data_IF_392178629558
#
_entry.id   IF_392178629558
#
_cell.length_a   1.000
_cell.length_b   1.000
_cell.length_c   1.000
_cell.angle_alpha   90.00
_cell.angle_beta   90.00
_cell.angle_gamma   90.00
#
_symmetry.space_group_name_H-M   'P 1'
#
loop_
_entity.id
_entity.type
_entity.pdbx_description
1 polymer ?
#
# COMPACT_ATOMS: atom_id res chain seq x y z
N UNK A 1 -20.76 -1.09 -9.77
CA UNK A 1 -19.21 -0.80 -9.68
C UNK A 1 -19.33 0.58 -10.70
N UNK A 2 -18.15 1.66 -10.12
CA UNK A 2 -17.61 2.70 -10.90
C UNK A 2 -16.12 2.09 -10.73
N UNK A 3 -15.39 2.54 -11.96
CA UNK A 3 -14.59 2.63 -12.51
C UNK A 3 -14.05 4.00 -12.39
N UNK A 4 -12.89 4.42 -12.33
CA UNK A 4 -12.18 6.30 -12.30
C UNK A 4 -10.76 5.24 -13.13
N UNK A 5 -10.17 6.40 -13.84
CA UNK A 5 -8.96 6.77 -14.54
C UNK A 5 -8.47 7.84 -14.53
N UNK A 6 -7.05 7.71 -13.71
CA UNK A 6 -6.51 9.28 -13.64
C UNK A 6 -5.09 9.11 -15.05
N UNK A 7 -5.40 10.08 -15.55
CA UNK A 7 -4.42 10.37 -16.81
C UNK A 7 -3.42 11.86 -17.14
N UNK A 8 -2.09 11.49 -17.32
CA UNK A 8 -1.30 12.36 -17.17
C UNK A 8 -0.23 12.46 -17.36
N UNK A 9 0.82 13.34 -17.82
CA UNK A 9 2.34 13.15 -17.89
C UNK A 9 2.44 13.55 -16.30
N UNK A 10 3.82 13.43 -16.67
CA UNK A 10 4.89 13.22 -15.23
C UNK A 10 5.09 14.68 -15.03
N UNK A 11 4.32 14.32 -13.02
CA UNK A 11 4.47 16.18 -13.12
C UNK A 11 3.48 16.77 -13.21
N UNK A 12 2.32 16.34 -13.64
CA UNK A 12 0.71 16.60 -13.79
C UNK A 12 0.11 16.55 -12.32
N UNK A 13 0.42 15.53 -11.32
CA UNK A 13 -0.17 16.30 -10.38
C UNK A 13 -1.16 15.18 -10.37
N UNK A 14 -1.06 13.84 -10.90
CA UNK A 14 -2.04 12.50 -10.82
C UNK A 14 -2.09 11.61 -9.36
N UNK A 15 -0.73 12.21 -8.80
CA UNK A 15 -0.24 11.43 -7.49
C UNK A 15 -1.12 11.82 -6.59
N UNK A 16 -1.32 13.11 -6.43
CA UNK A 16 -1.80 14.22 -5.73
C UNK A 16 -3.56 14.66 -5.48
N UNK A 17 -3.97 14.08 -7.00
CA UNK A 17 -5.29 13.99 -7.47
C UNK A 17 -5.74 12.67 -6.29
N UNK A 18 -5.28 11.48 -6.79
CA UNK A 18 -5.21 10.22 -6.46
C UNK A 18 -5.40 10.32 -4.21
N UNK A 19 -4.68 11.38 -4.30
CA UNK A 19 -4.18 11.46 -2.73
C UNK A 19 -5.72 12.13 -2.07
N UNK A 20 -5.35 13.24 -2.69
CA UNK A 20 -7.23 14.36 -2.74
C UNK A 20 -8.40 13.28 -2.40
N UNK A 21 -8.48 12.19 -3.67
CA UNK A 21 -9.71 11.31 -3.74
C UNK A 21 -9.64 10.48 -2.45
N UNK A 22 -8.39 9.94 -2.09
CA UNK A 22 -8.65 9.26 -1.19
C UNK A 22 -8.58 9.64 0.24
N UNK A 23 -8.29 10.65 0.54
CA UNK A 23 -8.65 11.25 2.10
C UNK A 23 -10.19 11.87 1.70
N UNK A 24 -10.99 12.40 0.50
CA UNK A 24 -12.13 12.77 1.26
C UNK A 24 -13.11 11.47 1.27
N UNK A 25 -12.30 10.15 0.37
CA UNK A 25 -13.18 9.33 0.67
C UNK A 25 -13.02 9.07 2.44
N UNK A 26 -11.75 8.55 2.89
CA UNK A 26 -11.94 8.29 4.30
C UNK A 26 -12.70 9.38 4.99
N UNK A 27 -12.90 10.84 4.87
CA UNK A 27 -13.61 11.74 5.22
C UNK A 27 -14.90 11.43 5.42
N UNK A 28 -15.12 10.82 4.35
CA UNK A 28 -16.58 10.34 3.96
C UNK A 28 -17.03 9.31 4.78
N UNK A 29 -16.12 8.41 5.67
CA UNK A 29 -16.18 6.96 6.57
C UNK A 29 -16.11 5.67 5.59
N UNK A 30 -15.66 6.35 4.54
CA UNK A 30 -15.89 4.86 3.66
C UNK A 30 -14.10 3.96 3.63
N UNK A 31 -13.98 3.07 4.05
CA UNK A 31 -12.57 2.17 3.82
C UNK A 31 -11.79 2.30 2.52
N UNK A 32 -10.65 2.64 2.45
CA UNK A 32 -9.35 2.17 1.41
C UNK A 32 -8.83 1.34 1.30
N UNK A 33 -8.44 0.64 0.13
CA UNK A 33 -7.47 -0.44 -0.16
C UNK A 33 -6.58 0.04 -1.48
N UNK A 34 -5.46 0.89 -0.90
CA UNK A 34 -4.58 1.42 -1.57
C UNK A 34 -3.62 0.51 -2.53
N UNK A 35 -3.23 -0.06 -3.42
CA UNK A 35 -2.02 -0.98 -4.13
C UNK A 35 -0.97 0.26 -4.59
N UNK A 36 0.20 -0.14 -4.16
CA UNK A 36 1.15 0.80 -4.10
C UNK A 36 2.17 0.87 -4.53
N UNK A 37 2.66 -0.23 -5.95
CA UNK A 37 3.74 -0.47 -6.89
C UNK A 37 5.09 0.41 -6.63
N UNK A 38 4.65 1.85 -6.50
CA UNK A 38 5.51 2.20 -6.36
C UNK A 38 6.47 3.34 -5.72
N UNK A 39 5.34 3.02 -3.84
CA UNK A 39 5.66 3.71 -2.64
C UNK A 39 5.17 4.83 -2.67
N UNK A 40 4.66 5.64 -3.04
CA UNK A 40 4.35 6.88 -3.53
C UNK A 40 3.46 7.34 -2.51
N UNK A 41 2.26 6.58 -2.02
CA UNK A 41 1.54 6.69 -1.01
C UNK A 41 1.64 6.74 -0.01
N UNK A 42 2.51 6.08 0.69
CA UNK A 42 3.27 6.05 2.63
C UNK A 42 2.83 7.41 3.30
N UNK A 43 3.19 8.27 2.19
CA UNK A 43 2.92 9.93 3.34
C UNK A 43 1.71 9.97 3.45
N UNK A 44 0.29 9.19 3.41
CA UNK A 44 -1.27 9.25 3.55
C UNK A 44 -0.68 8.54 5.08
N UNK A 45 -0.01 8.59 5.63
CA UNK A 45 -0.48 8.31 7.02
C UNK A 45 0.34 9.23 7.89
N UNK A 46 1.04 10.30 7.38
CA UNK A 46 2.21 11.38 7.57
C UNK A 46 0.69 12.45 8.00
N UNK A 47 0.27 12.65 9.07
CA UNK A 47 -0.78 13.57 8.82
C UNK A 47 0.03 14.63 10.21
N UNK A 48 -0.35 15.28 10.28
CA UNK A 48 0.47 16.89 11.19
C UNK A 48 -0.36 17.68 11.37
N UNK A 49 -1.84 17.80 12.29
CA UNK A 49 -2.73 18.28 12.47
C UNK A 49 -1.64 19.84 13.16
N UNK A 50 -1.32 19.95 13.80
CA UNK A 50 -0.96 20.92 14.75
C UNK A 50 0.26 21.75 13.73
N UNK A 51 0.98 21.13 12.54
CA UNK A 51 1.57 21.55 11.93
C UNK A 51 3.46 22.30 12.71
N UNK A 52 3.29 22.00 13.24
CA UNK A 52 4.28 21.88 14.23
C UNK A 52 5.99 21.87 13.52
N UNK A 53 7.26 22.48 13.85
CA UNK A 53 8.31 21.92 13.87
C UNK A 53 9.05 20.68 14.48
N UNK A 54 8.03 20.37 15.55
CA UNK A 54 8.79 18.96 16.35
C UNK A 54 7.60 17.84 15.66
N UNK A 55 6.69 17.83 14.94
CA UNK A 55 5.72 17.22 14.26
C UNK A 55 6.28 16.63 12.91
N UNK A 56 7.27 17.29 12.71
CA UNK A 56 7.89 17.21 11.21
C UNK A 56 9.91 16.81 11.54
N UNK A 57 10.10 17.08 12.41
CA UNK A 57 11.37 16.80 12.82
C UNK A 57 12.34 15.38 12.64
N UNK A 58 10.77 14.03 13.21
CA UNK A 58 11.66 12.55 13.11
C UNK A 58 11.48 12.33 11.47
N UNK A 59 10.65 12.96 10.71
CA UNK A 59 10.50 12.59 9.35
C UNK A 59 11.27 13.48 8.40
N UNK A 60 12.92 14.67 8.55
CA UNK A 60 12.94 15.17 7.91
C UNK A 60 14.57 14.07 7.77
N UNK A 61 14.80 14.74 6.59
CA UNK A 61 16.24 13.88 5.67
C UNK A 61 17.52 15.01 6.49
N UNK A 62 17.90 14.47 6.91
CA UNK A 62 19.11 15.37 7.47
C UNK A 62 19.88 15.10 6.40
N UNK A 63 20.32 14.28 5.63
CA UNK A 63 21.56 14.73 4.78
C UNK A 63 20.75 16.01 3.71
N UNK A 64 19.74 15.74 3.61
CA UNK A 64 18.93 17.41 2.77
C UNK A 64 19.05 18.52 3.22
N UNK A 65 19.05 18.45 4.57
CA UNK A 65 19.09 19.65 5.54
C UNK A 65 21.04 20.39 5.59
N UNK A 66 21.34 18.99 5.74
CA UNK A 66 23.20 19.19 5.57
C UNK A 66 23.53 19.47 4.07
N UNK A 67 23.08 19.88 3.09
CA UNK A 67 22.98 20.05 1.94
C UNK A 67 22.69 21.41 1.67
N UNK A 68 21.68 21.78 2.39
CA UNK A 68 21.48 23.17 2.63
C UNK A 68 22.28 24.31 3.37
N UNK A 69 22.71 23.56 4.10
CA UNK A 69 23.85 24.23 4.97
C UNK A 69 22.78 24.41 6.39
N UNK A 70 22.66 23.83 6.75
CA UNK A 70 21.10 24.21 8.09
C UNK A 70 20.91 23.32 8.50
N UNK A 71 20.69 23.51 10.23
CA UNK A 71 20.26 21.98 11.11
C UNK A 71 19.06 21.38 10.51
N UNK A 72 19.05 20.41 10.82
CA UNK A 72 17.43 19.52 11.06
C UNK A 72 16.40 19.92 11.97
N UNK A 73 16.96 21.04 13.18
CA UNK A 73 15.71 21.59 13.51
C UNK A 73 14.89 22.49 12.48
N UNK A 74 16.19 23.76 12.10
CA UNK A 74 15.85 24.58 11.24
C UNK A 74 15.23 24.38 9.91
N UNK A 75 15.23 22.96 9.68
CA UNK A 75 15.00 22.22 8.19
C UNK A 75 13.48 22.08 8.17
N UNK A 76 13.19 21.06 9.79
CA UNK A 76 11.73 20.86 9.96
C UNK A 76 11.44 22.09 10.56
N UNK A 77 11.72 23.13 10.98
CA UNK A 77 10.76 24.44 10.89
C UNK A 77 10.53 25.23 9.57
N UNK A 78 11.29 24.99 8.49
CA UNK A 78 11.06 25.85 7.39
C UNK A 78 10.16 24.83 6.67
N UNK A 79 10.13 23.39 6.73
CA UNK A 79 9.30 22.46 6.26
C UNK A 79 7.75 23.01 6.89
N UNK A 80 7.74 23.15 8.37
CA UNK A 80 6.06 22.93 9.23
C UNK A 80 5.74 24.18 8.11
N UNK A 81 6.45 25.83 8.22
CA UNK A 81 6.14 26.90 7.59
C UNK A 81 5.81 26.56 6.02
N UNK A 82 5.96 26.42 5.53
CA UNK A 82 5.84 26.16 3.41
C UNK A 82 4.61 24.90 3.99
N UNK A 83 4.59 24.02 4.33
CA UNK A 83 3.23 23.15 4.49
C UNK A 83 1.86 24.37 5.03
N UNK A 84 1.90 24.32 6.20
CA UNK A 84 1.06 25.93 6.83
C UNK A 84 0.76 26.86 5.76
N UNK A 85 2.11 27.23 5.09
CA UNK A 85 1.42 28.42 4.14
C UNK A 85 0.22 28.31 2.34
N UNK A 86 1.21 27.02 2.43
CA UNK A 86 0.49 25.87 1.14
C UNK A 86 -0.92 25.59 1.40
N UNK A 87 -1.44 25.35 2.53
CA UNK A 87 -2.51 24.90 3.34
C UNK A 87 -3.79 25.92 3.13
N UNK A 88 -2.79 26.71 3.81
CA UNK A 88 -3.96 28.45 4.03
C UNK A 88 -3.69 28.99 2.61
N UNK A 89 -3.38 28.66 1.13
CA UNK A 89 -2.85 29.12 0.33
C UNK A 89 -4.53 29.02 -0.59
N UNK A 90 -4.34 27.14 -0.04
CA UNK A 90 -5.31 26.35 -0.49
C UNK A 90 -6.61 26.40 -0.09
N UNK A 91 -7.21 27.49 0.99
CA UNK A 91 -7.95 27.33 1.95
C UNK A 91 -8.43 26.38 2.72
N UNK A 92 -7.76 25.32 3.62
CA UNK A 92 -7.67 24.10 4.09
C UNK A 92 -7.39 24.68 5.38
N UNK A 93 -8.13 24.74 6.27
CA UNK A 93 -7.81 24.95 7.52
C UNK A 93 -7.26 23.75 8.55
N UNK A 94 -6.62 23.92 9.52
CA UNK A 94 -5.60 22.95 10.45
C UNK A 94 -6.64 21.73 11.01
N UNK A 95 -8.54 22.60 11.56
CA UNK A 95 -9.08 21.16 11.55
C UNK A 95 -9.37 20.27 10.55
N UNK A 96 -9.34 20.00 9.49
CA UNK A 96 -9.55 19.28 8.43
C UNK A 96 -8.45 18.13 8.80
N UNK A 97 -7.18 18.43 9.00
CA UNK A 97 -6.28 17.38 8.80
C UNK A 97 -6.20 16.62 10.30
N UNK A 98 -6.72 17.42 11.20
CA UNK A 98 -7.42 16.91 12.45
C UNK A 98 -8.55 15.98 12.33
N UNK A 99 -9.77 15.97 11.24
CA UNK A 99 -10.62 15.28 11.06
C UNK A 99 -10.16 14.36 10.61
N UNK A 100 -9.61 14.23 9.17
CA UNK A 100 -8.70 13.10 8.62
C UNK A 100 -7.78 12.20 9.29
N UNK A 101 -7.00 12.09 10.50
CA UNK A 101 -6.39 11.78 11.48
C UNK A 101 -7.47 10.97 12.09
N UNK A 102 -8.26 11.70 12.79
CA UNK A 102 -9.21 10.74 13.28
C UNK A 102 -10.70 10.01 12.68
N UNK A 103 -10.25 10.22 11.39
CA UNK A 103 -11.05 9.69 10.44
C UNK A 103 -11.04 8.34 10.18
N UNK A 104 -9.46 7.64 9.88
CA UNK A 104 -8.64 6.91 9.31
C UNK A 104 -7.81 6.48 10.07
N UNK A 105 -7.30 4.98 10.08
CA UNK A 105 -6.10 4.48 11.24
C UNK A 105 -5.37 3.73 9.30
N UNK A 106 -4.47 3.89 9.25
CA UNK A 106 -3.37 3.63 8.06
C UNK A 106 -2.54 2.58 8.75
N UNK A 107 -2.61 1.50 8.13
CA UNK A 107 -2.17 0.59 7.98
C UNK A 107 -1.45 0.32 6.97
N UNK A 108 0.58 -0.16 6.99
CA UNK A 108 0.99 -0.03 5.48
C UNK A 108 1.47 -1.70 5.49
N UNK A 109 1.22 -2.30 4.67
CA UNK A 109 1.49 -3.36 4.54
C UNK A 109 2.74 -3.59 3.95
N UNK A 110 3.87 -4.27 3.49
CA UNK A 110 4.95 -4.53 2.86
C UNK A 110 4.91 -5.57 2.55
N UNK A 111 4.73 -6.32 1.30
CA UNK A 111 5.27 -7.93 1.13
C UNK A 111 6.92 -7.59 0.63
N UNK A 112 7.27 -9.16 1.52
CA UNK A 112 8.77 -9.32 1.25
C UNK A 112 9.68 -8.16 2.08
N UNK A 113 8.95 -7.57 3.45
CA UNK A 113 9.38 -6.67 3.74
C UNK A 113 8.91 -6.24 5.27
N UNK A 114 10.09 -5.86 6.50
CA UNK A 114 9.56 -6.39 7.56
C UNK A 114 9.85 -4.44 8.28
N UNK A 115 9.70 -3.45 6.79
CA UNK A 115 9.81 -2.20 7.37
C UNK A 115 8.02 -1.34 7.57
N UNK A 116 7.26 -2.25 7.26
CA UNK A 116 5.82 -2.29 7.70
C UNK A 116 5.04 -3.52 8.05
N UNK A 117 3.72 -3.83 7.85
CA UNK A 117 3.42 -5.01 8.87
C UNK A 117 3.67 -5.71 7.69
N UNK A 118 4.23 -7.10 7.86
CA UNK A 118 4.82 -7.74 6.88
C UNK A 118 3.19 -9.20 6.18
N UNK A 119 3.35 -9.04 4.87
CA UNK A 119 2.00 -9.60 4.49
C UNK A 119 2.75 -11.15 3.70
N UNK A 120 2.11 -12.10 4.29
CA UNK A 120 1.94 -12.89 3.90
C UNK A 120 1.04 -13.84 2.68
N UNK A 121 1.77 -13.41 1.36
CA UNK A 121 0.81 -13.65 0.27
C UNK A 121 0.45 -15.35 0.09
N UNK A 122 1.18 -16.14 0.43
CA UNK A 122 1.03 -17.81 0.58
C UNK A 122 -0.16 -18.03 1.49
N UNK A 123 -0.44 -17.32 2.31
CA UNK A 123 -1.83 -17.39 3.54
C UNK A 123 -1.42 -19.09 4.01
N UNK A 124 -2.27 -20.16 3.92
CA UNK A 124 -2.12 -21.07 4.73
C UNK A 124 -1.71 -22.20 3.19
N UNK A 125 -0.90 -23.29 3.04
CA UNK A 125 -1.56 -24.50 2.28
C UNK A 125 -2.30 -25.56 3.26
N UNK A 126 -2.93 -25.19 3.81
CA UNK A 126 -4.34 -25.79 4.27
C UNK A 126 -5.22 -25.77 3.02
N UNK A 127 -6.17 -26.99 2.98
CA UNK A 127 -7.44 -27.07 1.84
C UNK A 127 -8.72 -26.07 2.47
N UNK A 128 -9.00 -24.77 1.65
CA UNK A 128 -10.10 -23.84 2.06
C UNK A 128 -11.43 -24.59 1.89
N UNK A 129 -12.12 -24.55 3.06
CA UNK A 129 -13.22 -24.66 4.02
C UNK A 129 -14.08 -24.96 2.08
N UNK A 130 -14.23 -25.24 1.21
CA UNK A 130 -14.67 -25.78 -0.14
C UNK A 130 -15.25 -27.10 -0.19
N UNK A 131 -16.27 -27.20 -1.14
CA UNK A 131 -16.44 -28.86 -1.68
C UNK A 131 -15.91 -29.13 -3.04
N UNK A 132 -15.44 -30.32 -3.24
CA UNK A 132 -14.45 -30.39 -4.44
C UNK A 132 -15.87 -31.29 -5.33
N UNK A 133 -17.05 -31.18 -4.62
CA UNK A 133 -18.25 -31.49 -5.43
C UNK A 133 -18.72 -30.38 -6.21
N UNK A 134 -19.23 -29.14 -5.46
CA UNK A 134 -19.83 -27.72 -6.08
C UNK A 134 -18.89 -27.05 -6.34
N UNK A 135 -17.37 -26.84 -6.05
CA UNK A 135 -16.78 -25.73 -5.75
C UNK A 135 -14.98 -26.22 -6.44
N UNK A 136 -15.46 -27.28 -7.37
CA UNK A 136 -13.83 -27.98 -8.03
C UNK A 136 -13.31 -27.02 -8.53
N UNK A 137 -13.85 -26.01 -9.55
CA UNK A 137 -12.89 -25.06 -10.32
C UNK A 137 -12.29 -24.01 -9.68
N UNK A 138 -13.03 -23.40 -8.59
CA UNK A 138 -12.01 -22.13 -7.50
C UNK A 138 -11.22 -23.19 -6.47
N UNK A 139 -11.49 -24.19 -6.31
CA UNK A 139 -10.42 -25.06 -5.62
C UNK A 139 -8.71 -25.03 -6.39
N UNK A 140 -9.23 -25.10 -8.11
CA UNK A 140 -8.29 -25.38 -9.01
C UNK A 140 -7.61 -24.18 -9.10
N UNK A 141 -8.16 -22.52 -9.22
CA UNK A 141 -7.87 -21.95 -9.34
C UNK A 141 -6.95 -21.29 -7.75
N UNK A 142 -7.33 -21.64 -6.76
CA UNK A 142 -6.76 -21.57 -5.47
C UNK A 142 -5.16 -22.16 -5.47
N UNK A 143 -5.61 -23.40 -6.37
CA UNK A 143 -4.00 -24.59 -6.51
C UNK A 143 -3.43 -23.94 -7.45
N UNK A 144 -3.56 -23.37 -8.11
CA UNK A 144 -3.25 -22.76 -9.27
C UNK A 144 -2.13 -21.52 -9.00
N UNK A 145 -2.67 -20.41 -8.11
CA UNK A 145 -2.20 -18.85 -7.36
C UNK A 145 -1.17 -19.87 -5.87
N UNK A 146 -1.24 -20.43 -5.76
CA UNK A 146 -0.80 -21.24 -4.58
C UNK A 146 0.37 -21.71 -5.20
N UNK A 147 0.42 -22.19 -6.32
CA UNK A 147 1.57 -23.17 -6.98
C UNK A 147 2.09 -22.07 -7.22
N UNK A 148 1.79 -20.93 -8.02
CA UNK A 148 2.29 -19.95 -8.86
C UNK A 148 3.35 -19.15 -7.71
N UNK A 149 2.59 -18.76 -6.65
CA UNK A 149 3.55 -18.22 -5.50
C UNK A 149 4.76 -19.15 -4.79
N UNK A 150 4.43 -19.83 -4.76
CA UNK A 150 5.37 -21.10 -4.04
C UNK A 150 6.82 -21.06 -5.46
N UNK A 151 6.62 -21.27 -6.75
CA UNK A 151 7.79 -21.33 -7.76
C UNK A 151 8.35 -20.09 -7.57
N UNK A 152 7.60 -18.71 -7.92
CA UNK A 152 8.23 -17.51 -7.52
C UNK A 152 8.63 -17.00 -6.31
N UNK A 153 8.59 -17.65 -5.44
CA UNK A 153 9.54 -17.88 -3.83
C UNK A 153 10.90 -18.24 -4.53
N UNK A 154 10.74 -19.40 -4.99
CA UNK A 154 11.97 -19.57 -5.23
C UNK A 154 13.04 -19.29 -6.60
N UNK A 155 12.59 -18.28 -7.21
CA UNK A 155 12.87 -17.74 -8.60
C UNK A 155 12.67 -18.45 -9.69
N UNK A 156 11.17 -19.74 -10.06
CA UNK A 156 10.76 -20.37 -10.91
C UNK A 156 9.79 -19.83 -11.54
N UNK A 157 10.29 -18.93 -12.93
CA UNK A 157 8.98 -18.37 -13.73
C UNK A 157 8.19 -19.84 -14.48
N UNK A 158 7.33 -20.12 -13.67
CA UNK A 158 6.76 -21.51 -14.47
C UNK A 158 5.27 -21.70 -14.84
N UNK A 159 5.09 -21.38 -15.95
CA UNK A 159 3.70 -21.43 -16.71
C UNK A 159 2.50 -22.24 -16.23
N UNK A 160 1.27 -21.98 -16.00
CA UNK A 160 0.36 -22.65 -15.88
C UNK A 160 0.31 -23.69 -16.99
N UNK A 161 -0.08 -25.25 -16.46
CA UNK A 161 -0.65 -25.79 -17.05
C UNK A 161 0.17 -26.59 -18.41
N UNK A 162 1.64 -26.12 -18.45
CA UNK A 162 2.52 -26.04 -19.37
C UNK A 162 4.02 -26.61 -18.80
N UNK A 163 4.48 -25.98 -17.74
CA UNK A 163 5.55 -26.05 -17.13
C UNK A 163 5.72 -27.24 -16.27
N UNK A 164 6.50 -28.41 -16.20
CA UNK A 164 6.59 -29.67 -15.67
C UNK A 164 6.72 -29.49 -14.21
N UNK A 165 7.03 -28.45 -13.53
CA UNK A 165 7.36 -28.28 -12.29
C UNK A 165 5.96 -27.36 -11.79
N UNK A 166 5.27 -26.90 -12.39
CA UNK A 166 3.86 -26.46 -12.01
C UNK A 166 2.89 -27.15 -11.84
N UNK A 167 2.58 -28.32 -13.04
CA UNK A 167 1.84 -29.52 -13.15
C UNK A 167 2.16 -30.40 -12.21
N UNK A 168 3.56 -30.37 -11.50
CA UNK A 168 3.55 -31.72 -10.68
C UNK A 168 2.99 -30.74 -9.22
N UNK A 169 3.66 -29.71 -9.22
CA UNK A 169 3.39 -29.24 -7.52
C UNK A 169 1.62 -28.93 -7.67
N UNK A 170 0.90 -28.43 -8.76
CA UNK A 170 -0.28 -28.68 -8.81
C UNK A 170 -0.84 -30.18 -8.69
N UNK A 171 -0.64 -31.17 -8.59
CA UNK A 171 -1.02 -32.62 -8.85
C UNK A 171 -1.08 -32.76 -7.21
N UNK A 172 0.58 -32.49 -6.05
CA UNK A 172 1.02 -32.58 -5.31
C UNK A 172 -0.21 -32.14 -4.23
N UNK A 173 -0.87 -30.84 -4.40
CA UNK A 173 -1.39 -29.75 -3.72
C UNK A 173 -2.74 -30.47 -3.71
N UNK A 174 -3.37 -30.90 -5.04
CA UNK A 174 -4.82 -31.29 -5.50
C UNK A 174 -5.05 -32.72 -4.30
N UNK A 175 -3.88 -33.41 -4.81
CA UNK A 175 -3.75 -34.65 -3.94
C UNK A 175 -4.04 -34.87 -2.30
N UNK A 176 -3.00 -33.87 -1.88
CA UNK A 176 -3.23 -33.35 -0.28
C UNK A 176 -4.91 -32.51 0.17
N UNK A 177 -5.47 -31.57 -1.03
CA UNK A 177 -6.81 -31.41 -0.35
C UNK A 177 -8.02 -31.99 -0.44
N UNK A 178 -7.84 -33.10 -0.87
CA UNK A 178 -8.57 -34.16 -1.61
C UNK A 178 -8.71 -35.47 -0.39
N UNK A 179 -7.43 -35.36 0.38
CA UNK A 179 -7.59 -36.18 1.32
C UNK A 179 -7.13 -35.81 2.80
#
# INVERSE_FOLDING_TARGET
TTHGVIVGMTGSGKTGLGIDLIEETLLAGIPVLALDPKGDLGNLALVFPDLSAASFRPWIDEAAAQAEGVTPDEYAARTASIWRQGLERQGIPPERLQQLRDAADVTVYTPGSDAGVPLNLIGSLAAPPLSWETEAETLRDEIEGTVTSLLALVGIRAEPLSSREHVLLSNLVENAWRN
#
